data_IF_855807530668
#
_entry.id   IF_855807530668
#
_cell.length_a   1.000
_cell.length_b   1.000
_cell.length_c   1.000
_cell.angle_alpha   90.00
_cell.angle_beta   90.00
_cell.angle_gamma   90.00
#
_symmetry.space_group_name_H-M   'P 1'
#
loop_
_entity.id
_entity.type
_entity.pdbx_description
1 polymer ?
#
# COMPACT_ATOMS: atom_id res chain seq x y z
N UNK A 1 32.80 -1.76 -15.67
CA UNK A 1 32.17 -0.26 -15.84
C UNK A 1 32.68 0.33 -13.96
N UNK A 2 33.20 1.00 -14.15
CA UNK A 2 33.08 1.79 -12.94
C UNK A 2 31.75 2.88 -12.91
N UNK A 3 31.13 3.09 -12.02
CA UNK A 3 30.77 4.07 -11.72
C UNK A 3 31.01 5.48 -11.24
N UNK A 4 30.67 6.26 -12.31
CA UNK A 4 31.03 7.94 -11.95
C UNK A 4 30.25 8.47 -11.22
N UNK A 5 30.44 8.74 -9.95
CA UNK A 5 30.12 9.50 -9.06
C UNK A 5 30.41 10.75 -9.54
N UNK A 6 29.15 11.85 -9.75
CA UNK A 6 30.02 13.01 -10.26
C UNK A 6 29.45 13.66 -8.89
N UNK A 7 30.16 13.96 -8.47
CA UNK A 7 30.37 14.96 -7.23
C UNK A 7 30.02 16.38 -7.87
N UNK A 8 28.79 16.20 -7.54
CA UNK A 8 28.03 17.86 -7.65
C UNK A 8 27.91 18.82 -6.41
N UNK A 9 27.86 19.27 -6.03
CA UNK A 9 27.61 19.79 -4.52
C UNK A 9 26.07 19.68 -4.23
N UNK A 10 25.32 19.54 -3.55
CA UNK A 10 24.28 19.38 -3.34
C UNK A 10 23.57 20.90 -3.15
N UNK A 11 23.02 20.57 -4.57
CA UNK A 11 21.84 22.14 -4.53
C UNK A 11 21.22 22.25 -3.39
N UNK A 12 20.49 23.19 -2.87
CA UNK A 12 19.23 22.88 -1.58
C UNK A 12 18.28 22.82 -2.15
N UNK A 13 18.33 21.73 -3.52
CA UNK A 13 16.68 20.82 -3.77
C UNK A 13 16.79 20.31 -2.79
N UNK A 14 15.42 20.41 -1.83
CA UNK A 14 14.88 19.48 -1.15
C UNK A 14 15.34 18.23 -0.95
N UNK A 15 15.80 17.31 -0.20
CA UNK A 15 15.94 16.32 0.35
C UNK A 15 14.95 15.61 -0.06
N UNK A 16 14.81 14.81 -1.14
CA UNK A 16 13.69 13.78 -1.22
C UNK A 16 13.69 12.87 -0.34
N UNK A 17 12.64 12.80 0.73
CA UNK A 17 12.82 12.44 1.61
C UNK A 17 12.26 11.18 0.82
N UNK A 18 13.45 9.64 1.31
CA UNK A 18 13.04 8.87 0.64
C UNK A 18 11.71 7.85 1.13
N UNK A 19 11.29 8.24 2.50
CA UNK A 19 9.94 7.91 2.73
C UNK A 19 8.60 8.44 1.62
N UNK A 20 8.84 9.67 1.88
CA UNK A 20 7.81 10.46 0.99
C UNK A 20 8.16 9.93 -0.63
N UNK A 21 8.99 9.55 -1.49
CA UNK A 21 9.08 8.63 -2.32
C UNK A 21 8.40 7.45 -2.28
N UNK A 22 8.79 6.82 -1.63
CA UNK A 22 8.12 5.57 -1.60
C UNK A 22 7.22 5.42 -1.00
N UNK A 23 6.14 6.33 -0.19
CA UNK A 23 4.71 6.42 -0.28
C UNK A 23 3.90 7.16 -1.51
N UNK A 24 4.38 7.59 -2.48
CA UNK A 24 4.60 8.43 -3.72
C UNK A 24 4.11 6.96 -4.87
N UNK A 25 5.14 6.23 -4.50
CA UNK A 25 5.06 4.91 -5.52
C UNK A 25 4.19 4.25 -5.05
N UNK A 26 3.93 3.66 -3.85
CA UNK A 26 3.15 2.94 -3.56
C UNK A 26 1.80 3.51 -3.87
N UNK A 27 0.78 4.46 -3.47
CA UNK A 27 -0.36 4.91 -4.17
C UNK A 27 -0.30 4.91 -5.12
N UNK A 28 0.79 4.90 -6.30
CA UNK A 28 0.75 5.69 -7.72
C UNK A 28 0.51 4.12 -8.00
N UNK A 29 1.72 3.01 -7.84
CA UNK A 29 1.54 2.01 -7.78
C UNK A 29 0.24 0.82 -7.49
N UNK A 30 -0.59 1.64 -6.69
CA UNK A 30 -1.46 0.39 -6.44
C UNK A 30 -2.25 1.65 -6.84
N UNK A 31 -2.69 2.74 -7.52
CA UNK A 31 -3.95 3.19 -8.38
C UNK A 31 -3.79 2.43 -9.62
N UNK A 32 -2.39 1.90 -10.11
CA UNK A 32 -2.68 1.77 -11.46
C UNK A 32 -2.79 0.21 -12.13
N UNK A 33 -2.45 -0.68 -10.22
CA UNK A 33 -2.81 -2.06 -10.73
C UNK A 33 -4.45 -2.03 -10.56
N UNK A 34 -5.09 -1.03 -9.77
CA UNK A 34 -6.53 -0.75 -9.54
C UNK A 34 -6.93 -0.67 -11.42
N UNK A 35 -6.50 0.16 -12.02
CA UNK A 35 -6.86 0.71 -13.18
C UNK A 35 -6.87 -0.57 -14.51
N UNK A 36 -5.61 -1.32 -14.03
CA UNK A 36 -5.39 -2.51 -15.10
C UNK A 36 -6.88 -3.75 -14.81
N UNK A 37 -7.26 -3.83 -13.16
CA UNK A 37 -7.56 -4.41 -12.75
C UNK A 37 -9.59 -4.10 -13.33
N UNK A 38 -9.51 -2.93 -13.59
CA UNK A 38 -10.91 -2.72 -13.88
C UNK A 38 -11.27 -2.96 -15.19
N UNK A 39 -10.70 -4.14 -15.98
CA UNK A 39 -10.28 -4.84 -17.30
C UNK A 39 -10.77 -5.74 -16.90
N UNK A 40 -11.26 -6.49 -15.26
CA UNK A 40 -11.69 -7.93 -15.21
C UNK A 40 -13.11 -7.69 -15.12
N UNK A 41 -13.98 -9.09 -15.76
CA UNK A 41 -14.90 -9.35 -15.08
C UNK A 41 -15.26 -8.89 -14.15
N UNK A 42 -16.53 -9.30 -13.40
CA UNK A 42 -16.54 -9.15 -11.80
C UNK A 42 -16.25 -10.14 -11.45
N UNK A 43 -17.13 -11.74 -12.04
CA UNK A 43 -16.54 -12.97 -11.81
C UNK A 43 -14.90 -13.15 -11.80
N UNK A 44 -13.99 -12.22 -12.77
CA UNK A 44 -12.46 -12.48 -12.87
C UNK A 44 -12.28 -11.79 -11.50
N UNK A 45 -12.52 -10.89 -11.11
CA UNK A 45 -12.13 -10.28 -10.22
C UNK A 45 -12.08 -10.65 -8.90
N UNK A 46 -13.45 -11.76 -8.47
CA UNK A 46 -13.60 -12.01 -7.61
C UNK A 46 -13.51 -14.07 -7.46
N UNK A 47 -13.00 -14.15 -8.26
CA UNK A 47 -12.45 -15.89 -8.68
C UNK A 47 -11.20 -16.29 -8.03
N UNK A 48 -11.41 -17.14 -6.88
CA UNK A 48 -10.00 -17.68 -6.15
C UNK A 48 -9.22 -18.51 -7.59
N UNK A 49 -7.95 -17.46 -7.53
CA UNK A 49 -6.97 -18.03 -8.35
C UNK A 49 -6.24 -18.94 -7.57
N UNK A 50 -5.95 -18.59 -6.54
CA UNK A 50 -4.62 -19.11 -5.51
C UNK A 50 -5.76 -19.37 -4.17
N UNK A 51 -6.49 -20.35 -3.70
CA UNK A 51 -7.64 -20.64 -3.11
C UNK A 51 -6.61 -20.98 -1.78
N UNK A 52 -6.47 -20.29 -0.87
CA UNK A 52 -5.28 -20.33 0.79
C UNK A 52 -4.59 -19.86 0.30
N UNK A 53 -3.98 -18.59 -0.38
CA UNK A 53 -2.92 -17.91 -0.58
C UNK A 53 -3.09 -16.66 0.58
N UNK A 54 -2.17 -16.87 1.15
CA UNK A 54 -1.62 -15.67 2.62
C UNK A 54 -0.84 -14.61 2.41
N UNK A 55 -0.50 -13.74 2.75
CA UNK A 55 0.99 -13.28 2.61
C UNK A 55 1.20 -12.87 3.91
N UNK A 56 -0.05 -12.72 5.06
CA UNK A 56 0.30 -12.65 6.44
C UNK A 56 -0.65 -13.31 7.40
N UNK A 57 -0.73 -14.06 7.76
CA UNK A 57 -1.58 -15.33 8.93
C UNK A 57 -2.76 -14.53 9.27
N UNK A 58 -2.54 -13.28 9.95
CA UNK A 58 -3.73 -12.33 10.81
C UNK A 58 -4.52 -11.78 10.13
N UNK A 59 -4.08 -11.24 8.60
CA UNK A 59 -5.11 -10.68 7.41
C UNK A 59 -6.07 -12.38 6.70
N UNK A 60 -5.67 -13.25 7.16
CA UNK A 60 -6.66 -14.29 6.19
C UNK A 60 -6.42 -14.42 5.16
N UNK A 61 -7.23 -15.54 4.26
CA UNK A 61 -6.57 -15.86 2.83
C UNK A 61 -6.76 -14.48 1.94
N UNK A 62 -6.29 -14.29 0.83
CA UNK A 62 -6.23 -13.46 -0.37
C UNK A 62 -6.62 -14.19 -1.74
N UNK A 63 -7.71 -14.82 -1.79
CA UNK A 63 -7.16 -15.77 -3.13
C UNK A 63 -7.57 -15.02 -4.34
N UNK A 64 -8.24 -13.81 -4.50
CA UNK A 64 -8.64 -13.12 -5.67
C UNK A 64 -7.68 -11.91 -5.80
N UNK A 65 -7.91 -11.34 -6.72
CA UNK A 65 -7.04 -9.72 -7.69
C UNK A 65 -8.05 -9.00 -6.59
N UNK A 66 -9.24 -9.16 -6.25
CA UNK A 66 -10.20 -8.16 -5.57
C UNK A 66 -9.66 -8.40 -3.81
N UNK A 67 -9.39 -9.71 -3.79
CA UNK A 67 -8.68 -9.87 -2.38
C UNK A 67 -8.15 -8.89 -1.55
N UNK A 68 -6.89 -9.27 -2.50
CA UNK A 68 -5.38 -8.69 -2.23
C UNK A 68 -5.29 -7.66 -2.54
N UNK A 69 -6.09 -6.76 -3.72
CA UNK A 69 -5.82 -5.08 -3.39
C UNK A 69 -7.00 -3.95 -2.43
N UNK A 70 -7.82 -5.01 -2.10
CA UNK A 70 -9.05 -4.63 -1.36
C UNK A 70 -8.18 -4.67 0.26
N UNK A 71 -6.94 -5.62 0.38
CA UNK A 71 -5.75 -5.64 1.85
C UNK A 71 -5.42 -4.57 1.57
N UNK A 72 -4.56 -4.10 0.46
CA UNK A 72 -3.87 -2.92 0.10
C UNK A 72 -4.69 -1.94 1.34
N UNK A 73 -5.51 -1.48 0.55
CA UNK A 73 -5.99 -0.26 0.93
C UNK A 73 -7.02 -0.28 2.39
N UNK A 74 -7.40 -1.47 3.02
CA UNK A 74 -7.76 -2.11 4.02
C UNK A 74 -6.41 -1.56 5.36
N UNK A 75 -5.58 -1.92 4.92
CA UNK A 75 -4.81 -2.01 5.84
C UNK A 75 -4.39 -0.49 6.70
N UNK A 76 -4.43 0.38 5.23
CA UNK A 76 -4.07 1.75 5.80
C UNK A 76 -4.91 1.95 6.33
N UNK A 77 -6.46 2.12 5.89
CA UNK A 77 -7.71 2.57 6.76
C UNK A 77 -7.31 2.18 7.91
N UNK A 78 -6.96 0.93 8.43
CA UNK A 78 -7.13 0.67 9.66
C UNK A 78 -6.06 1.02 10.72
N UNK A 79 -4.59 1.25 10.23
CA UNK A 79 -3.06 1.83 10.68
C UNK A 79 -3.27 3.67 10.68
N UNK A 80 -4.31 3.81 9.96
CA UNK A 80 -4.97 5.26 9.96
C UNK A 80 -5.64 5.21 11.28
N UNK A 81 -6.62 4.63 11.63
CA UNK A 81 -7.57 4.73 12.81
C UNK A 81 -6.96 4.21 14.42
N UNK A 82 -5.87 3.44 14.01
CA UNK A 82 -4.99 3.09 14.99
C UNK A 82 -4.01 4.47 15.33
N UNK A 83 -3.66 5.31 14.34
CA UNK A 83 -2.99 6.55 14.66
C UNK A 83 -3.60 7.89 15.49
N UNK A 84 -4.82 7.76 14.48
CA UNK A 84 -6.26 8.47 15.44
C UNK A 84 -6.67 8.28 16.76
N UNK A 85 -6.46 6.97 17.37
CA UNK A 85 -7.13 6.48 18.57
C UNK A 85 -9.04 5.76 18.24
N UNK A 86 -9.32 6.05 16.87
CA UNK A 86 -10.17 5.55 16.23
C UNK A 86 -11.04 3.79 16.47
N UNK A 87 -12.02 4.11 16.08
CA UNK A 87 -11.95 2.73 16.02
C UNK A 87 -11.77 1.96 14.59
N UNK A 88 -12.04 0.59 14.55
CA UNK A 88 -11.60 -0.17 13.37
C UNK A 88 -12.46 0.02 12.48
N UNK A 89 -11.81 0.28 11.09
CA UNK A 89 -12.67 -0.11 9.78
C UNK A 89 -13.65 -1.49 9.80
N UNK A 90 -14.43 -1.55 9.37
CA UNK A 90 -15.19 -2.61 9.18
C UNK A 90 -14.29 -3.26 7.83
N UNK A 91 -13.85 -4.22 7.77
CA UNK A 91 -13.16 -4.84 6.45
C UNK A 91 -14.18 -4.86 4.77
N UNK A 92 -15.35 -5.16 5.77
CA UNK A 92 -16.48 -5.64 4.42
C UNK A 92 -16.63 -4.56 3.16
N UNK A 93 -16.33 -3.28 3.62
CA UNK A 93 -16.42 -2.10 3.01
C UNK A 93 -15.39 -2.29 1.80
N UNK A 94 -14.12 -2.78 1.88
CA UNK A 94 -12.85 -3.13 0.72
C UNK A 94 -13.72 -4.66 0.12
N UNK A 95 -14.15 -5.32 0.97
CA UNK A 95 -14.09 -6.68 -0.09
C UNK A 95 -15.29 -6.73 -0.97
N UNK A 96 -16.11 -6.14 -0.46
CA UNK A 96 -16.98 -5.72 -1.16
C UNK A 96 -17.26 -5.15 -2.98
N UNK A 97 -16.06 -4.36 -2.68
CA UNK A 97 -15.88 -3.43 -4.02
C UNK A 97 -15.59 -3.88 -5.18
N UNK A 98 -16.23 -3.65 -6.07
CA UNK A 98 -15.33 -3.95 -7.64
C UNK A 98 -14.43 -2.78 -7.53
N UNK A 99 -13.28 -3.05 -8.57
CA UNK A 99 -12.12 -2.02 -8.83
C UNK A 99 -12.32 -0.55 -8.86
N UNK A 100 -13.32 -0.04 -9.84
CA UNK A 100 -13.71 1.10 -9.48
C UNK A 100 -13.70 1.74 -8.75
N UNK A 101 -14.90 1.21 -7.72
CA UNK A 101 -15.31 1.56 -6.13
C UNK A 101 -13.86 1.38 -5.08
N UNK A 102 -13.16 0.71 -4.76
CA UNK A 102 -11.80 -0.12 -4.49
C UNK A 102 -10.99 1.43 -4.96
N UNK A 103 -10.82 1.69 -6.61
CA UNK A 103 -10.07 2.99 -6.61
C UNK A 103 -10.62 4.12 -6.32
N UNK A 104 -12.01 4.69 -5.86
CA UNK A 104 -12.13 5.36 -5.45
C UNK A 104 -11.96 5.84 -4.00
N UNK A 105 -11.89 4.68 -2.99
CA UNK A 105 -11.32 4.11 -1.40
C UNK A 105 -10.00 4.24 -1.39
N UNK A 106 -9.24 3.83 -2.81
CA UNK A 106 -7.46 4.07 -2.39
C UNK A 106 -7.05 5.88 -2.44
N UNK A 107 -8.11 6.26 -3.12
CA UNK A 107 -7.30 8.03 -3.30
C UNK A 107 -7.47 8.64 -1.84
N UNK A 108 -8.77 8.43 -1.63
CA UNK A 108 -9.20 8.93 -0.40
C UNK A 108 -8.07 8.25 0.82
N UNK A 109 -8.15 7.30 1.66
CA UNK A 109 -7.25 6.49 2.09
C UNK A 109 -6.25 7.26 1.62
N UNK A 110 -5.29 6.82 0.67
CA UNK A 110 -4.01 7.35 0.05
C UNK A 110 -3.59 9.08 0.07
N UNK A 111 -4.37 9.64 0.39
CA UNK A 111 -4.70 11.00 1.01
C UNK A 111 -4.49 11.41 2.41
N UNK A 112 -5.51 10.50 2.91
CA UNK A 112 -5.23 10.91 4.65
C UNK A 112 -3.75 10.33 5.17
N UNK A 113 -3.43 8.77 4.51
CA UNK A 113 -2.20 8.20 4.55
C UNK A 113 -1.30 9.11 4.17
N UNK A 114 -0.88 9.50 3.19
CA UNK A 114 0.11 10.68 2.94
C UNK A 114 0.36 12.45 4.05
N UNK A 115 -1.28 12.48 4.00
CA UNK A 115 -0.89 13.73 4.99
C UNK A 115 -0.58 13.38 6.38
N UNK A 116 -1.04 12.39 6.96
CA UNK A 116 -0.59 11.82 8.15
C UNK A 116 0.79 11.68 8.22
N UNK A 117 1.42 10.90 7.33
CA UNK A 117 2.89 10.72 7.81
C UNK A 117 3.67 12.07 7.31
N UNK A 118 2.68 12.73 6.45
CA UNK A 118 3.91 14.18 5.99
C UNK A 118 3.67 15.17 7.54
N UNK A 119 2.90 14.93 7.95
CA UNK A 119 2.75 15.98 9.32
C UNK A 119 3.51 15.78 10.68
N UNK A 120 3.76 14.41 10.39
CA UNK A 120 4.55 13.71 12.07
C UNK A 120 5.94 13.73 11.40
N UNK A 121 5.95 13.84 10.21
CA UNK A 121 7.74 13.85 9.50
C UNK A 121 8.07 14.92 9.91
N UNK A 122 7.41 16.48 9.33
CA UNK A 122 7.05 17.21 9.30
C UNK A 122 7.59 18.32 10.62
N UNK A 123 6.96 17.55 11.62
CA UNK A 123 6.63 17.48 13.21
C UNK A 123 8.01 17.07 14.20
N UNK A 124 8.66 16.07 13.35
CA UNK A 124 9.80 15.57 13.65
C UNK A 124 9.50 14.31 14.89
N UNK A 125 8.19 13.77 14.44
CA UNK A 125 7.58 12.73 15.85
C UNK A 125 7.20 11.39 14.90
N UNK A 126 7.74 11.02 14.01
CA UNK A 126 8.04 9.67 13.58
C UNK A 126 8.05 8.48 14.25
N UNK A 127 9.10 8.79 15.69
CA UNK A 127 9.03 8.38 16.51
C UNK A 127 8.54 8.03 17.62
N UNK A 128 7.14 8.84 17.51
CA UNK A 128 5.92 8.96 18.54
C UNK A 128 5.72 7.22 18.73
N UNK A 129 4.99 6.78 19.94
CA UNK A 129 4.90 5.42 20.26
C UNK A 129 3.27 5.70 20.18
N UNK A 130 2.70 4.28 19.07
CA UNK A 130 1.54 4.24 19.06
C UNK A 130 1.03 2.83 19.28
N UNK A 131 -0.48 2.88 20.04
CA UNK A 131 -0.40 1.16 20.44
C UNK A 131 -1.58 0.77 19.15
N UNK A 132 -1.08 -0.59 19.25
CA UNK A 132 -1.73 -1.59 18.02
C UNK A 132 -2.78 -2.14 19.29
N UNK A 133 -4.14 -1.88 19.79
CA UNK A 133 -4.87 -2.59 20.11
C UNK A 133 -5.83 -3.92 19.28
N UNK A 134 -5.33 -4.03 18.16
CA UNK A 134 -5.27 -5.34 17.14
C UNK A 134 -5.31 -6.43 18.16
N UNK A 135 -3.65 -6.68 18.90
CA UNK A 135 -3.13 -8.19 19.30
C UNK A 135 -3.98 -8.24 20.88
N UNK A 136 -4.51 -9.13 20.89
CA UNK A 136 -4.94 -10.03 22.45
C UNK A 136 -4.11 -8.99 23.29
N UNK A 137 -2.67 -9.22 23.42
CA UNK A 137 -1.79 -8.04 24.30
C UNK A 137 -1.84 -6.97 23.66
N UNK A 138 -2.16 -6.10 24.13
CA UNK A 138 -1.62 -4.14 23.05
C UNK A 138 -0.53 -4.37 23.12
N UNK A 139 0.10 -4.03 21.83
CA UNK A 139 1.46 -3.96 21.34
C UNK A 139 1.98 -2.20 20.73
N UNK A 140 3.02 -1.85 21.44
CA UNK A 140 3.12 -0.48 21.26
C UNK A 140 4.27 -0.78 20.25
N UNK A 141 4.32 0.13 19.10
CA UNK A 141 5.47 0.65 18.00
C UNK A 141 5.47 1.95 17.55
N UNK A 142 7.18 2.41 17.40
CA UNK A 142 7.13 3.57 16.70
C UNK A 142 6.65 4.10 15.16
N UNK A 143 6.08 5.16 14.79
CA UNK A 143 5.23 5.41 13.90
C UNK A 143 5.84 5.06 12.63
N UNK A 144 7.12 5.12 12.34
CA UNK A 144 7.86 4.73 11.64
C UNK A 144 8.16 3.63 11.26
N UNK A 145 8.40 2.20 12.16
CA UNK A 145 8.17 1.26 12.18
C UNK A 145 6.63 0.60 11.43
N UNK A 146 5.80 1.28 11.67
CA UNK A 146 4.06 1.06 11.21
C UNK A 146 4.26 1.51 9.71
N UNK A 147 5.08 2.54 9.43
CA UNK A 147 5.12 3.45 8.06
C UNK A 147 5.62 2.22 7.38
N UNK A 148 7.06 1.34 7.59
CA UNK A 148 7.69 0.68 6.96
C UNK A 148 6.87 -0.67 6.92
N UNK A 149 6.04 -1.23 7.74
CA UNK A 149 4.76 -1.95 8.01
C UNK A 149 3.97 -2.37 6.43
N UNK A 150 3.43 -0.86 6.64
CA UNK A 150 2.54 -0.43 5.74
C UNK A 150 2.79 -0.64 4.14
N UNK A 151 4.15 0.57 3.84
CA UNK A 151 4.96 0.13 2.86
C UNK A 151 5.18 -1.40 1.86
N UNK A 152 5.78 -2.60 3.41
CA UNK A 152 6.61 -3.18 3.08
C UNK A 152 5.40 -4.51 2.72
N UNK A 153 4.12 -4.16 3.64
CA UNK A 153 2.99 -5.07 3.54
C UNK A 153 2.35 -4.67 1.87
N UNK A 154 1.99 -3.91 1.54
CA UNK A 154 1.54 -2.94 0.31
C UNK A 154 2.41 -3.40 -0.87
N UNK A 155 3.73 -3.67 -0.80
CA UNK A 155 4.85 -4.06 -1.73
C UNK A 155 4.42 -5.49 -2.48
N UNK A 156 4.70 -6.48 -1.19
CA UNK A 156 4.19 -8.29 -1.22
C UNK A 156 2.93 -8.22 -2.32
N UNK A 157 1.45 -7.15 -1.68
CA UNK A 157 0.32 -7.82 -2.40
C UNK A 157 0.89 -7.09 -3.69
N UNK A 158 1.33 -6.11 -4.25
CA UNK A 158 1.35 -5.57 -5.32
C UNK A 158 1.61 -6.86 -6.37
N UNK A 159 2.74 -7.28 -5.88
CA UNK A 159 3.42 -8.33 -7.00
C UNK A 159 2.80 -9.57 -6.81
N UNK A 160 2.02 -9.74 -6.14
CA UNK A 160 1.23 -10.76 -5.89
C UNK A 160 -0.44 -10.45 -6.95
N UNK A 161 -0.68 -9.03 -6.62
CA UNK A 161 -1.56 -8.84 -7.58
C UNK A 161 -1.21 -8.69 -8.91
N UNK A 162 -0.40 -8.38 -9.69
CA UNK A 162 0.62 -8.54 -10.70
C UNK A 162 0.61 -9.74 -11.28
N UNK A 163 0.92 -11.09 -10.45
CA UNK A 163 1.03 -12.39 -11.02
C UNK A 163 0.07 -12.57 -11.17
N UNK A 164 -1.46 -12.69 -10.39
CA UNK A 164 -2.55 -12.77 -10.51
C UNK A 164 -3.29 -11.98 -11.80
N UNK A 165 -3.07 -10.71 -12.29
CA UNK A 165 -3.54 -9.98 -13.17
C UNK A 165 -3.01 -10.83 -14.90
N UNK A 166 -1.61 -10.87 -14.64
CA UNK A 166 -1.05 -11.90 -15.87
C UNK A 166 -1.64 -13.34 -15.90
N UNK A 167 -1.86 -13.80 -14.68
CA UNK A 167 -3.13 -15.02 -15.48
C UNK A 167 -4.67 -14.84 -16.16
N UNK A 168 -4.84 -13.66 -15.53
CA UNK A 168 -5.94 -13.03 -16.65
C UNK A 168 -5.67 -12.24 -17.35
N UNK A 169 -4.23 -12.61 -18.55
CA UNK A 169 -3.44 -11.96 -19.63
C UNK A 169 -3.08 -10.27 -19.49
N UNK A 170 -3.83 -9.60 -18.49
CA UNK A 170 -3.59 -8.49 -18.14
C UNK A 170 -1.88 -8.33 -17.93
N UNK A 171 -1.15 -7.09 -18.65
CA UNK A 171 0.50 -7.01 -18.38
C UNK A 171 -0.07 -5.79 -17.34
N UNK A 172 0.47 -5.34 -16.09
CA UNK A 172 0.47 -4.92 -15.56
C UNK A 172 1.98 -3.95 -14.51
N UNK A 173 2.86 -4.26 -15.83
CA UNK A 173 4.13 -4.16 -15.71
C UNK A 173 5.21 -4.29 -14.73
N UNK A 174 6.18 -4.09 -14.59
CA UNK A 174 7.26 -4.66 -12.82
C UNK A 174 7.19 -3.72 -12.31
N UNK A 175 6.41 -2.73 -12.07
CA UNK A 175 6.26 -1.63 -10.51
C UNK A 175 7.22 -1.36 -9.88
N UNK A 176 8.49 -1.10 -10.28
CA UNK A 176 10.02 -0.88 -10.21
C UNK A 176 9.84 0.63 -10.18
N UNK A 177 10.61 0.88 -8.82
CA UNK A 177 10.33 2.76 -8.49
C UNK A 177 10.94 3.11 -9.55
N UNK A 178 11.99 3.04 -9.84
CA UNK A 178 13.06 3.47 -11.07
C UNK A 178 12.44 3.78 -12.27
N UNK A 179 11.59 2.84 -12.73
CA UNK A 179 10.95 3.19 -13.95
C UNK A 179 9.83 3.70 -13.64
N UNK A 180 8.52 3.57 -12.40
CA UNK A 180 7.79 4.90 -12.39
C UNK A 180 7.87 6.38 -11.53
N UNK A 181 9.59 6.52 -11.67
CA UNK A 181 10.07 8.29 -11.61
C UNK A 181 10.38 8.40 -12.96
N UNK A 182 10.09 7.33 -14.19
CA UNK A 182 10.29 7.66 -15.81
C UNK A 182 9.12 7.92 -16.26
N UNK A 183 8.28 8.24 -15.70
CA UNK A 183 6.72 7.64 -16.35
C UNK A 183 5.76 9.28 -15.89
#
# INVERSE_FOLDING_TARGET
PQALWIDSPPSPVSQLDVTALMIEHDLGDTAHLLECAARLSSQQWTAPIRPGQTVLDWGGAEPSVGAVLGAIVWSKQVWLATIAGDDFPARASTQSADAVALAAFHVDVGKHWRTTVSEYSAAGRLGDTVIDALCETPESFPLYGIVAHVLTYSAHRRELARTMLAEHGIDAGLGDPLDWMRS
#
